data_IF_819855133895
#
_entry.id   IF_819855133895
#
_cell.length_a   1.000
_cell.length_b   1.000
_cell.length_c   1.000
_cell.angle_alpha   90.00
_cell.angle_beta   90.00
_cell.angle_gamma   90.00
#
_symmetry.space_group_name_H-M   'P 1'
#
loop_
_entity.id
_entity.type
_entity.pdbx_description
1 polymer ?
#
# COMPACT_ATOMS: atom_id res chain seq x y z
N UNK A 1 29.67 7.60 -22.68
CA UNK A 1 28.18 7.41 -22.17
C UNK A 1 28.32 6.71 -21.17
N UNK A 2 27.80 7.51 -19.93
CA UNK A 2 27.84 7.10 -17.91
C UNK A 2 25.99 6.74 -18.40
N UNK A 3 25.84 5.26 -18.07
CA UNK A 3 24.61 4.64 -17.90
C UNK A 3 24.41 5.36 -16.71
N UNK A 4 23.20 6.19 -16.76
CA UNK A 4 22.37 6.66 -15.81
C UNK A 4 21.55 5.46 -14.83
N UNK A 5 21.74 5.30 -13.67
CA UNK A 5 21.14 4.32 -12.67
C UNK A 5 20.00 4.35 -12.07
N UNK A 6 19.10 3.70 -13.16
CA UNK A 6 17.33 3.75 -13.03
C UNK A 6 17.02 3.39 -11.95
N UNK A 7 18.48 2.60 -10.49
CA UNK A 7 18.22 1.73 -9.58
C UNK A 7 17.19 2.17 -8.99
N UNK A 8 17.84 3.52 -8.08
CA UNK A 8 16.47 3.87 -6.60
C UNK A 8 15.38 4.26 -6.97
N UNK A 9 15.08 4.51 -7.98
CA UNK A 9 13.53 4.74 -8.10
C UNK A 9 13.23 3.83 -8.47
N UNK A 10 13.28 2.65 -9.23
CA UNK A 10 12.84 1.40 -9.81
C UNK A 10 13.10 0.63 -8.66
N UNK A 11 13.86 0.44 -7.41
CA UNK A 11 14.17 0.20 -6.52
C UNK A 11 12.91 0.41 -5.41
N UNK A 12 12.73 1.73 -5.26
CA UNK A 12 11.47 2.42 -4.38
C UNK A 12 10.11 1.60 -4.92
N UNK A 13 10.26 1.86 -6.19
CA UNK A 13 8.95 1.02 -6.87
C UNK A 13 9.06 -0.21 -6.71
N UNK A 14 10.15 -0.84 -6.87
CA UNK A 14 9.82 -2.37 -6.45
C UNK A 14 10.13 -3.26 -5.60
N UNK A 15 11.00 -1.96 -4.42
CA UNK A 15 10.68 -2.45 -2.68
C UNK A 15 9.09 -2.00 -2.24
N UNK A 16 8.24 -1.47 -2.94
CA UNK A 16 7.28 -1.08 -2.12
C UNK A 16 6.28 -2.31 -3.14
N UNK A 17 6.36 -2.43 -4.44
CA UNK A 17 5.67 -3.51 -5.28
C UNK A 17 6.58 -4.99 -4.69
N UNK A 18 7.44 -5.21 -4.16
CA UNK A 18 7.74 -6.41 -3.37
C UNK A 18 7.33 -6.20 -1.86
N UNK A 19 7.22 -5.13 -1.40
CA UNK A 19 6.95 -5.10 0.28
C UNK A 19 5.17 -5.31 0.03
N UNK A 20 4.55 -5.25 -1.00
CA UNK A 20 3.30 -5.47 -1.05
C UNK A 20 3.01 -7.25 -1.33
N UNK A 21 3.79 -7.53 -2.68
CA UNK A 21 4.02 -8.97 -2.70
C UNK A 21 4.32 -9.88 -1.81
N UNK A 22 5.71 -9.31 -1.41
CA UNK A 22 6.41 -9.95 0.24
C UNK A 22 5.46 -10.22 1.66
N UNK A 23 4.47 -9.29 1.62
CA UNK A 23 3.60 -9.45 2.55
C UNK A 23 2.32 -9.82 2.34
N UNK A 24 2.39 -10.40 0.62
CA UNK A 24 1.42 -11.66 0.17
C UNK A 24 1.88 -13.19 0.55
N UNK A 25 3.37 -13.06 0.22
CA UNK A 25 3.82 -14.21 -0.08
C UNK A 25 4.50 -14.58 1.56
N UNK A 26 3.92 -15.03 2.56
CA UNK A 26 3.97 -15.68 3.52
C UNK A 26 5.27 -16.30 3.14
N UNK A 27 6.44 -16.85 4.33
CA UNK A 27 7.18 -17.70 3.95
C UNK A 27 7.37 -19.01 3.79
N UNK A 28 6.80 -20.02 2.69
CA UNK A 28 6.80 -21.42 2.55
C UNK A 28 8.06 -21.89 2.88
N UNK A 29 7.65 -22.38 3.87
CA UNK A 29 8.88 -23.79 4.60
C UNK A 29 7.57 -24.78 4.32
N UNK A 30 8.08 -25.86 3.93
CA UNK A 30 6.68 -26.81 3.36
C UNK A 30 6.70 -27.18 4.93
N UNK A 31 5.82 -27.63 5.07
CA UNK A 31 5.53 -28.07 6.95
C UNK A 31 5.81 -29.52 6.82
N UNK A 32 6.01 -30.24 7.94
CA UNK A 32 6.65 -31.33 8.21
C UNK A 32 5.47 -32.62 8.42
N UNK A 33 5.21 -33.25 6.81
CA UNK A 33 3.91 -33.75 7.24
C UNK A 33 3.71 -35.03 7.65
N UNK A 34 2.74 -35.40 8.35
CA UNK A 34 2.37 -36.56 9.54
C UNK A 34 2.43 -37.30 8.58
N UNK A 35 3.21 -38.79 8.49
CA UNK A 35 3.28 -40.58 8.15
C UNK A 35 1.36 -40.93 8.17
N UNK A 36 0.50 -40.67 7.16
CA UNK A 36 -0.60 -41.45 7.10
C UNK A 36 -1.11 -41.07 5.67
N UNK A 37 -2.04 -41.47 5.44
CA UNK A 37 -3.15 -41.67 3.97
C UNK A 37 -3.20 -39.92 3.51
N UNK A 38 -3.57 -38.96 4.96
CA UNK A 38 -4.05 -38.03 3.90
C UNK A 38 -3.08 -37.02 5.22
N UNK A 39 -2.25 -36.30 5.24
CA UNK A 39 -1.68 -35.44 5.81
C UNK A 39 -2.23 -33.90 5.62
N UNK A 40 -2.28 -33.18 6.96
CA UNK A 40 -2.99 -31.92 7.71
C UNK A 40 -2.18 -31.26 8.41
N UNK A 41 -1.78 -29.88 7.89
CA UNK A 41 -0.54 -29.55 9.14
C UNK A 41 -0.80 -27.86 8.85
N UNK A 42 -0.63 -27.18 9.77
CA UNK A 42 -0.52 -25.83 9.62
C UNK A 42 1.16 -25.34 8.76
N UNK A 43 0.72 -24.82 7.76
CA UNK A 43 2.35 -24.23 7.40
C UNK A 43 3.40 -23.77 8.46
N UNK A 44 3.06 -23.43 9.67
CA UNK A 44 3.98 -22.35 11.09
C UNK A 44 3.19 -23.13 12.24
N UNK A 45 3.92 -23.21 12.98
CA UNK A 45 4.08 -23.43 14.44
C UNK A 45 2.88 -22.62 15.23
N UNK A 46 3.25 -20.99 15.14
CA UNK A 46 3.00 -19.77 15.30
C UNK A 46 2.45 -18.92 14.03
N UNK A 47 1.40 -18.04 14.84
CA UNK A 47 0.66 -17.29 14.44
C UNK A 47 0.26 -16.11 15.04
N UNK A 48 0.35 -14.70 14.87
CA UNK A 48 -0.06 -13.76 15.60
C UNK A 48 -1.79 -13.22 15.17
N UNK A 49 -2.42 -13.27 15.84
CA UNK A 49 -3.97 -12.93 16.20
C UNK A 49 -4.13 -12.08 14.68
N UNK A 50 -5.23 -13.02 13.55
CA UNK A 50 -6.05 -12.13 12.29
C UNK A 50 -4.15 -12.26 11.56
N UNK A 51 -3.78 -12.93 11.46
CA UNK A 51 -3.02 -13.53 10.12
C UNK A 51 -3.47 -14.49 9.68
N UNK A 52 -3.55 -14.67 8.42
CA UNK A 52 -3.81 -15.75 7.41
C UNK A 52 -3.32 -17.24 8.34
N UNK A 53 -3.84 -17.94 8.55
CA UNK A 53 -3.35 -19.47 9.18
C UNK A 53 -3.56 -20.22 7.74
N UNK A 54 -2.97 -21.02 7.57
CA UNK A 54 -2.53 -21.50 6.13
C UNK A 54 -2.72 -23.09 6.23
N UNK A 55 -3.51 -23.71 6.10
CA UNK A 55 -3.43 -25.38 6.26
C UNK A 55 -3.08 -26.26 4.80
N UNK A 56 -1.81 -27.31 4.89
CA UNK A 56 -1.59 -27.70 4.01
C UNK A 56 -2.44 -28.68 4.13
N UNK A 57 -3.17 -29.40 3.14
CA UNK A 57 -3.53 -30.88 2.93
C UNK A 57 -2.26 -31.49 2.33
N UNK A 58 -1.53 -33.10 2.33
CA UNK A 58 -1.42 -33.87 1.41
C UNK A 58 -1.94 -34.78 1.28
N UNK A 59 -2.40 -35.20 0.13
CA UNK A 59 -2.76 -36.27 -0.54
C UNK A 59 -2.08 -37.45 -0.53
N UNK A 60 -1.71 -38.80 -0.07
CA UNK A 60 -0.55 -39.89 0.03
C UNK A 60 -2.13 -40.94 -0.66
N UNK A 61 -3.57 -41.02 -1.04
CA UNK A 61 -4.00 -41.86 -1.58
C UNK A 61 -4.07 -42.12 -2.79
N UNK A 62 -4.23 -43.01 -3.59
CA UNK A 62 -4.29 -43.38 -5.00
C UNK A 62 -5.65 -42.60 -6.17
N UNK A 63 -6.26 -42.08 -4.64
CA UNK A 63 -7.44 -41.60 -5.37
C UNK A 63 -7.75 -39.77 -5.28
N UNK A 64 -8.32 -39.26 -5.32
CA UNK A 64 -8.25 -37.82 -5.57
C UNK A 64 -9.06 -37.24 -4.89
N UNK A 65 -8.81 -36.36 -4.13
CA UNK A 65 -9.04 -36.11 -2.77
C UNK A 65 -10.08 -34.84 -2.60
N UNK A 66 -11.35 -35.05 -2.49
CA UNK A 66 -12.35 -33.55 -2.77
C UNK A 66 -12.82 -32.90 -0.88
N UNK A 67 -12.28 -32.13 -1.02
CA UNK A 67 -12.40 -30.86 0.17
C UNK A 67 -13.82 -30.48 -0.31
N UNK A 68 -14.91 -30.87 0.73
CA UNK A 68 -16.23 -30.07 0.46
C UNK A 68 -16.05 -28.65 0.77
N UNK A 69 -17.45 -27.79 0.74
CA UNK A 69 -17.16 -26.52 1.05
C UNK A 69 -18.39 -26.79 2.38
N UNK A 70 -18.20 -26.26 3.52
CA UNK A 70 -18.84 -26.62 4.61
C UNK A 70 -20.21 -25.26 5.14
N UNK A 71 -21.63 -25.87 4.86
CA UNK A 71 -22.42 -24.62 4.87
C UNK A 71 -23.57 -25.08 6.09
N UNK A 72 -23.45 -24.07 7.27
CA UNK A 72 -25.26 -24.56 8.00
C UNK A 72 -26.06 -23.22 8.09
N UNK A 73 -27.12 -23.70 7.28
CA UNK A 73 -27.66 -22.91 6.68
C UNK A 73 -27.52 -21.79 5.50
N UNK A 74 -27.41 -20.61 5.66
CA UNK A 74 -26.88 -19.41 5.04
C UNK A 74 -25.13 -19.24 5.43
N UNK A 75 -25.11 -19.50 6.62
CA UNK A 75 -23.59 -19.91 6.93
C UNK A 75 -22.56 -20.17 6.59
N UNK A 76 -21.33 -19.53 5.97
CA UNK A 76 -20.28 -20.08 5.49
C UNK A 76 -19.11 -20.95 6.91
N UNK A 77 -19.09 -22.24 6.59
CA UNK A 77 -17.93 -22.66 7.74
C UNK A 77 -16.70 -22.98 7.44
N UNK A 78 -15.77 -22.90 8.05
CA UNK A 78 -14.02 -23.77 7.84
C UNK A 78 -14.53 -24.99 7.16
N UNK A 79 -13.44 -25.24 6.14
CA UNK A 79 -13.32 -26.37 5.79
C UNK A 79 -12.66 -27.32 6.87
N UNK A 80 -12.34 -26.98 7.82
CA UNK A 80 -11.57 -27.79 8.73
C UNK A 80 -12.27 -27.38 10.40
N UNK A 81 -12.96 -28.27 11.13
CA UNK A 81 -13.37 -28.38 12.77
C UNK A 81 -12.11 -27.66 13.18
N UNK A 82 -12.11 -26.48 14.03
CA UNK A 82 -11.49 -25.95 14.76
C UNK A 82 -11.26 -26.18 16.06
N UNK A 83 -10.40 -26.57 17.22
CA UNK A 83 -10.61 -26.77 18.64
C UNK A 83 -9.13 -26.27 18.74
N UNK A 84 -9.96 -25.50 19.97
CA UNK A 84 -8.95 -24.62 21.24
C UNK A 84 -8.11 -25.31 22.35
N UNK A 85 -7.34 -25.22 23.11
CA UNK A 85 -6.83 -26.33 24.28
C UNK A 85 -7.38 -25.16 25.54
N UNK A 86 -9.01 -25.55 26.26
CA UNK A 86 -9.22 -24.56 27.32
C UNK A 86 -9.23 -25.44 28.20
N UNK A 87 -9.41 -25.34 29.27
CA UNK A 87 -8.94 -25.79 31.27
C UNK A 87 -8.99 -27.44 30.59
N UNK A 88 -7.89 -27.65 30.09
CA UNK A 88 -7.05 -29.10 30.14
C UNK A 88 -7.47 -29.77 29.00
N UNK A 89 -8.04 -29.33 28.13
CA UNK A 89 -8.66 -30.48 26.84
C UNK A 89 -8.74 -29.23 25.68
N UNK A 90 -8.89 -29.62 24.51
CA UNK A 90 -9.18 -29.35 23.08
C UNK A 90 -10.65 -29.48 23.09
N UNK A 91 -11.32 -28.35 23.14
CA UNK A 91 -12.89 -27.77 22.84
C UNK A 91 -12.84 -27.41 21.61
N UNK A 92 -14.37 -27.69 20.88
CA UNK A 92 -14.05 -27.24 19.13
C UNK A 92 -14.87 -26.12 19.95
N UNK A 93 -14.45 -25.20 18.83
CA UNK A 93 -14.62 -23.79 18.55
C UNK A 93 -15.81 -23.28 17.26
N UNK A 94 -17.17 -22.98 18.06
CA UNK A 94 -18.30 -23.07 17.11
C UNK A 94 -18.58 -21.38 16.95
N UNK A 95 -17.87 -20.49 16.03
CA UNK A 95 -18.63 -19.44 15.56
C UNK A 95 -19.04 -19.38 14.17
N UNK A 96 -20.23 -19.18 14.01
CA UNK A 96 -20.79 -18.84 12.90
C UNK A 96 -20.38 -17.61 11.98
N UNK A 97 -19.59 -17.48 11.25
CA UNK A 97 -20.08 -16.57 10.12
C UNK A 97 -20.94 -16.33 9.28
N UNK A 98 -21.66 -15.35 9.34
CA UNK A 98 -22.70 -14.23 8.53
C UNK A 98 -22.69 -14.12 6.89
N UNK A 99 -21.55 -15.05 6.17
CA UNK A 99 -21.23 -14.60 5.45
C UNK A 99 -21.97 -15.70 4.73
N UNK A 100 -22.57 -14.95 3.41
CA UNK A 100 -23.60 -16.27 2.63
C UNK A 100 -22.58 -17.39 1.94
N UNK A 101 -23.14 -18.40 2.08
CA UNK A 101 -22.53 -19.79 1.63
C UNK A 101 -23.18 -19.41 -0.17
N UNK A 102 -22.58 -19.10 -0.24
CA UNK A 102 -22.57 -19.26 -2.43
C UNK A 102 -21.15 -19.94 -2.75
N UNK A 103 -21.72 -21.26 -3.22
CA UNK A 103 -21.37 -22.56 -3.75
C UNK A 103 -19.57 -22.12 -4.31
N UNK A 104 -19.20 -22.72 -2.84
CA UNK A 104 -18.01 -22.20 -2.80
C UNK A 104 -17.26 -23.80 -3.62
N UNK A 105 -16.04 -23.70 -4.14
CA UNK A 105 -15.66 -24.19 -5.23
C UNK A 105 -15.10 -25.87 -4.29
N UNK A 106 -15.19 -26.82 -4.16
CA UNK A 106 -14.93 -28.19 -4.10
C UNK A 106 -13.47 -27.86 -4.45
N UNK A 107 -12.61 -28.02 -3.05
CA UNK A 107 -11.35 -27.92 -3.44
C UNK A 107 -10.81 -29.58 -3.41
N UNK A 108 -9.84 -29.57 -4.74
CA UNK A 108 -9.44 -31.15 -4.84
C UNK A 108 -7.97 -31.10 -4.85
N UNK A 109 -7.52 -32.13 -4.84
CA UNK A 109 -5.77 -32.64 -3.91
C UNK A 109 -5.83 -33.99 -5.10
N UNK A 110 -4.98 -33.60 -5.66
CA UNK A 110 -4.28 -34.94 -7.01
C UNK A 110 -3.37 -36.26 -6.09
N UNK A 111 -4.02 -37.91 -6.18
CA UNK A 111 -2.96 -38.23 -5.73
C UNK A 111 -1.22 -37.60 -5.67
N UNK A 112 -0.75 -37.87 -4.44
CA UNK A 112 0.94 -37.05 -3.97
C UNK A 112 0.88 -35.79 -3.91
N UNK A 113 0.10 -35.14 -4.41
CA UNK A 113 -0.09 -33.63 -4.34
C UNK A 113 -0.60 -33.06 -3.15
N UNK A 114 -0.39 -31.95 -2.87
CA UNK A 114 -0.27 -31.04 -1.40
C UNK A 114 -0.84 -29.68 -1.82
N UNK A 115 -2.21 -29.08 -1.27
CA UNK A 115 -2.75 -28.02 -1.33
C UNK A 115 -3.05 -27.14 0.11
N UNK A 116 -2.49 -25.76 -0.12
CA UNK A 116 -2.66 -24.89 0.58
C UNK A 116 -3.53 -24.33 1.06
N UNK A 117 -4.57 -24.29 2.35
CA UNK A 117 -5.88 -23.67 1.94
C UNK A 117 -5.82 -22.41 2.89
N UNK A 118 -6.38 -21.52 2.51
CA UNK A 118 -6.23 -20.41 3.59
C UNK A 118 -7.70 -20.38 4.53
N UNK A 119 -7.37 -20.24 5.69
CA UNK A 119 -8.57 -19.76 6.91
C UNK A 119 -8.58 -18.43 7.50
N UNK A 120 -7.94 -17.26 6.06
CA UNK A 120 -8.07 -16.02 6.06
C UNK A 120 -9.40 -15.49 6.26
N UNK A 121 -10.55 -15.60 5.81
CA UNK A 121 -11.82 -15.36 6.20
C UNK A 121 -12.45 -15.74 7.57
N UNK A 122 -11.50 -16.55 8.55
CA UNK A 122 -12.17 -17.08 10.30
C UNK A 122 -11.27 -16.74 10.87
N UNK A 123 -10.32 -15.64 10.42
CA UNK A 123 -9.37 -15.35 11.38
C UNK A 123 -9.61 -15.11 12.57
N UNK A 124 -10.28 -14.09 12.68
CA UNK A 124 -10.57 -13.51 14.37
C UNK A 124 -12.13 -14.48 14.52
N UNK A 125 -12.80 -15.01 13.64
CA UNK A 125 -14.09 -15.72 14.56
C UNK A 125 -13.61 -17.02 15.07
N UNK A 126 -12.77 -17.90 14.73
CA UNK A 126 -12.28 -19.01 15.33
C UNK A 126 -10.79 -18.90 15.78
N UNK A 127 -10.11 -17.93 15.38
CA UNK A 127 -8.49 -17.52 15.97
C UNK A 127 -8.75 -16.50 16.36
N UNK A 128 -9.40 -15.59 16.94
CA UNK A 128 -9.74 -14.10 18.12
C UNK A 128 -8.77 -14.72 18.89
N UNK A 129 -8.81 -15.77 19.94
CA UNK A 129 -7.75 -15.51 21.23
C UNK A 129 -6.57 -16.66 21.18
N UNK A 130 -5.88 -15.78 22.11
CA UNK A 130 -4.45 -16.65 22.48
C UNK A 130 -4.67 -18.15 22.71
N UNK A 131 -3.60 -18.78 22.32
CA UNK A 131 -3.45 -19.96 22.88
C UNK A 131 -3.12 -21.59 21.69
N UNK A 132 -3.16 -22.45 22.44
CA UNK A 132 -3.58 -23.80 21.35
C UNK A 132 -4.06 -24.06 20.62
N UNK A 133 -3.85 -24.54 19.33
CA UNK A 133 -5.04 -24.75 18.51
C UNK A 133 -4.71 -26.01 17.99
N UNK A 134 -5.73 -26.68 17.53
CA UNK A 134 -5.65 -27.49 16.37
C UNK A 134 -6.94 -27.80 15.37
N UNK A 135 -6.69 -28.23 14.48
CA UNK A 135 -7.55 -28.06 13.16
C UNK A 135 -7.72 -29.67 12.63
N UNK A 136 -9.08 -30.18 12.55
CA UNK A 136 -9.30 -31.54 12.01
C UNK A 136 -9.66 -31.34 10.22
N UNK A 137 -9.69 -32.26 9.52
CA UNK A 137 -10.17 -32.48 8.11
C UNK A 137 -11.43 -33.80 8.84
N UNK A 138 -12.55 -33.81 8.54
CA UNK A 138 -13.62 -34.53 8.84
C UNK A 138 -13.98 -35.17 7.12
N UNK A 139 -13.59 -36.32 6.65
CA UNK A 139 -13.95 -36.81 5.93
C UNK A 139 -14.80 -37.99 5.41
N UNK A 140 -15.82 -38.94 4.61
CA UNK A 140 -15.96 -40.05 5.04
C UNK A 140 -15.12 -41.08 5.43
N UNK A 141 -14.40 -41.07 4.74
CA UNK A 141 -12.88 -41.63 5.20
C UNK A 141 -12.45 -41.75 6.51
N UNK A 142 -12.63 -40.46 7.48
CA UNK A 142 -12.06 -40.75 8.41
C UNK A 142 -11.57 -38.96 9.07
N UNK A 143 -11.18 -39.00 10.76
CA UNK A 143 -10.83 -37.50 10.83
C UNK A 143 -9.03 -37.27 10.62
N UNK A 144 -8.83 -36.11 10.04
CA UNK A 144 -7.49 -36.13 10.13
C UNK A 144 -7.14 -34.62 11.02
N UNK A 145 -6.54 -35.14 12.05
CA UNK A 145 -6.14 -33.90 12.81
C UNK A 145 -4.27 -33.26 12.56
N UNK A 146 -4.68 -32.17 12.64
CA UNK A 146 -3.34 -31.36 12.96
C UNK A 146 -2.36 -31.65 13.63
N UNK A 147 -0.78 -31.51 13.93
CA UNK A 147 -0.70 -30.97 14.77
C UNK A 147 -0.57 -29.40 15.93
N UNK A 148 -0.34 -29.56 17.14
CA UNK A 148 -0.74 -28.30 17.77
C UNK A 148 -0.06 -26.99 16.56
N UNK A 149 -0.80 -26.00 16.65
CA UNK A 149 -0.02 -24.46 16.57
C UNK A 149 -0.91 -23.87 17.40
N UNK A 150 0.50 -22.36 17.46
CA UNK A 150 0.02 -21.57 18.52
C UNK A 150 -0.53 -20.28 18.05
N UNK A 151 -1.29 -19.33 18.87
CA UNK A 151 -1.86 -18.41 18.43
C UNK A 151 -1.85 -17.11 19.14
N UNK A 152 -0.19 -16.45 19.04
CA UNK A 152 0.30 -15.07 19.70
C UNK A 152 -0.44 -13.80 19.46
N UNK A 153 0.03 -13.09 20.41
CA UNK A 153 -0.01 -11.62 20.15
C UNK A 153 0.25 -11.03 19.12
N UNK A 154 -0.38 -10.36 18.56
CA UNK A 154 0.54 -9.16 17.21
C UNK A 154 1.60 -8.52 17.84
N UNK A 155 2.84 -8.65 17.27
CA UNK A 155 3.83 -7.60 17.52
C UNK A 155 3.29 -6.31 17.22
N UNK A 156 4.20 -5.15 18.37
CA UNK A 156 4.06 -3.76 18.90
C UNK A 156 4.02 -3.47 17.63
N UNK A 157 4.47 -3.10 16.72
CA UNK A 157 4.40 -2.61 14.98
C UNK A 157 2.94 -2.73 14.21
N UNK A 158 2.55 -3.98 14.70
CA UNK A 158 1.27 -4.26 14.42
C UNK A 158 -0.26 -3.86 15.19
N UNK A 159 0.27 -3.68 16.23
CA UNK A 159 -0.41 -3.56 17.13
C UNK A 159 -0.69 -1.89 16.77
N UNK A 160 0.50 -1.22 16.65
CA UNK A 160 0.50 0.27 16.37
C UNK A 160 -0.51 0.72 15.06
N UNK A 161 -0.05 -0.12 13.88
CA UNK A 161 -0.52 -0.13 12.34
C UNK A 161 -1.95 0.23 12.48
N UNK A 162 -2.38 -1.04 13.21
CA UNK A 162 -4.12 -1.57 13.77
C UNK A 162 -4.67 -0.68 14.10
N UNK A 163 -4.05 0.51 15.17
CA UNK A 163 -5.07 1.19 16.01
C UNK A 163 -4.88 2.70 14.97
N UNK A 164 -3.54 3.15 15.15
CA UNK A 164 -3.67 4.53 14.48
C UNK A 164 -4.25 4.72 13.08
N UNK A 165 -3.68 3.39 12.07
CA UNK A 165 -4.02 3.74 10.66
C UNK A 165 -5.25 3.06 10.24
N UNK A 166 -4.94 1.62 10.49
CA UNK A 166 -6.17 0.89 9.81
C UNK A 166 -7.75 0.83 10.47
N UNK A 167 -7.39 1.02 11.64
CA UNK A 167 -8.81 0.51 12.87
C UNK A 167 -9.50 2.21 12.23
N UNK A 168 -9.03 3.22 12.34
CA UNK A 168 -9.51 4.53 11.66
C UNK A 168 -9.75 4.73 10.46
N UNK A 169 -9.24 4.34 9.82
CA UNK A 169 -9.67 4.17 7.85
C UNK A 169 -10.82 3.03 7.81
N UNK A 170 -10.86 2.21 8.43
CA UNK A 170 -11.80 1.59 8.50
C UNK A 170 -13.15 2.25 9.01
N UNK A 171 -13.43 2.34 9.75
CA UNK A 171 -14.54 2.93 11.00
C UNK A 171 -15.04 4.22 9.74
N UNK A 172 -13.94 5.62 9.56
CA UNK A 172 -14.48 6.19 8.71
C UNK A 172 -15.13 6.33 7.67
N UNK A 173 -14.80 5.06 6.26
CA UNK A 173 -14.93 4.70 5.56
C UNK A 173 -16.74 4.18 5.86
N UNK A 174 -16.39 2.91 6.88
CA UNK A 174 -18.05 2.57 7.17
C UNK A 174 -18.71 3.82 7.58
N UNK A 175 -18.50 4.41 8.34
CA UNK A 175 -19.57 5.37 8.96
C UNK A 175 -19.71 6.54 7.41
N UNK A 176 -18.87 6.49 6.76
CA UNK A 176 -19.33 7.19 5.63
C UNK A 176 -20.23 6.82 4.26
N UNK A 177 -20.25 5.26 4.64
CA UNK A 177 -21.05 4.02 3.68
C UNK A 177 -22.31 4.24 4.28
N UNK A 178 -22.58 4.45 5.99
CA UNK A 178 -23.73 4.15 6.32
C UNK A 178 -24.57 5.84 6.42
N UNK A 179 -24.22 6.74 6.22
CA UNK A 179 -25.03 7.97 6.47
C UNK A 179 -24.57 8.62 5.23
N UNK A 180 -24.26 8.21 4.04
CA UNK A 180 -24.33 8.53 2.86
C UNK A 180 -25.30 8.02 2.23
N UNK A 181 -26.22 8.64 1.34
CA UNK A 181 -27.52 7.84 0.36
C UNK A 181 -27.00 6.98 -0.26
N UNK A 182 -27.78 5.66 -0.14
CA UNK A 182 -27.98 4.58 -1.20
C UNK A 182 -26.18 4.01 -0.37
N UNK A 183 -25.71 3.84 0.25
CA UNK A 183 -24.62 3.14 0.30
C UNK A 183 -23.47 2.70 -0.50
N UNK A 184 -23.78 3.85 -1.06
CA UNK A 184 -22.40 3.88 -2.36
C UNK A 184 -20.82 4.27 -2.22
N UNK A 185 -20.17 2.60 -2.14
CA UNK A 185 -18.55 2.97 -1.75
C UNK A 185 -17.68 3.63 -2.59
N UNK A 186 -18.26 4.02 -3.92
CA UNK A 186 -17.33 4.94 -4.56
C UNK A 186 -17.54 6.59 -3.62
N UNK A 187 -18.94 6.82 -3.46
CA UNK A 187 -18.90 8.15 -2.88
C UNK A 187 -18.44 8.23 -1.23
N UNK A 188 -18.38 7.35 -0.31
CA UNK A 188 -17.62 6.91 0.63
C UNK A 188 -16.23 7.32 0.80
N UNK A 189 -15.41 6.54 -0.42
CA UNK A 189 -14.12 6.85 -0.57
C UNK A 189 -13.33 8.01 -1.05
N UNK A 190 -14.65 8.40 -2.07
CA UNK A 190 -13.87 10.02 -2.75
C UNK A 190 -14.31 11.05 -1.43
N UNK A 191 -15.41 11.07 -0.31
CA UNK A 191 -15.65 11.44 0.74
C UNK A 191 -14.14 11.40 1.89
N UNK A 192 -14.09 10.21 2.15
CA UNK A 192 -12.51 9.95 2.74
C UNK A 192 -11.44 10.24 2.35
N UNK A 193 -11.09 10.46 0.96
CA UNK A 193 -9.75 10.79 0.30
C UNK A 193 -9.96 12.72 0.45
N UNK A 194 -10.97 13.24 0.49
CA UNK A 194 -11.11 14.70 0.97
C UNK A 194 -11.25 14.52 2.13
N UNK A 195 -11.05 14.15 3.13
CA UNK A 195 -11.47 14.37 4.62
C UNK A 195 -9.66 14.07 4.98
N UNK A 196 -8.84 13.09 4.57
CA UNK A 196 -7.76 12.99 4.81
C UNK A 196 -6.85 14.07 3.78
N UNK A 197 -7.02 14.09 2.68
CA UNK A 197 -6.45 15.82 2.46
C UNK A 197 -6.54 17.05 2.61
N UNK A 198 -7.91 17.00 3.50
CA UNK A 198 -7.84 18.58 4.13
C UNK A 198 -7.34 18.27 5.57
N UNK A 199 -7.46 17.42 6.18
CA UNK A 199 -5.95 16.77 7.37
C UNK A 199 -4.98 17.09 6.71
N UNK A 200 -4.52 16.85 6.13
CA UNK A 200 -3.29 16.71 5.14
C UNK A 200 -2.84 18.14 4.61
N UNK A 201 -3.35 18.87 4.88
CA UNK A 201 -3.49 20.59 3.98
C UNK A 201 -1.79 21.01 3.97
N UNK A 202 -2.18 21.35 5.35
CA UNK A 202 -0.94 22.48 5.44
C UNK A 202 0.33 21.54 5.54
N UNK A 203 0.38 20.66 6.00
CA UNK A 203 1.78 19.69 5.81
C UNK A 203 2.21 19.68 4.17
N UNK A 204 0.87 19.33 3.37
CA UNK A 204 0.85 19.02 2.01
C UNK A 204 1.77 20.28 1.38
N UNK A 205 1.09 21.32 1.69
CA UNK A 205 1.28 23.04 1.63
C UNK A 205 3.14 23.15 1.42
N UNK A 206 3.01 23.16 2.60
CA UNK A 206 4.49 23.08 3.55
C UNK A 206 5.48 22.25 2.52
N UNK A 207 5.32 21.07 2.10
CA UNK A 207 6.11 20.10 1.00
C UNK A 207 5.61 20.97 -0.65
N UNK A 208 5.19 20.96 -1.12
CA UNK A 208 4.82 22.19 -2.08
C UNK A 208 6.03 23.08 -2.51
N UNK A 209 5.34 23.98 -1.10
CA UNK A 209 6.46 25.34 -1.35
C UNK A 209 8.47 24.77 -1.01
N UNK A 210 8.74 23.63 -0.38
CA UNK A 210 10.05 23.58 -0.33
C UNK A 210 10.40 22.62 -1.84
N UNK A 211 9.44 22.10 -2.43
CA UNK A 211 9.77 21.75 -3.79
C UNK A 211 10.11 22.94 -5.02
N UNK A 212 9.22 23.89 -4.56
CA UNK A 212 9.50 25.20 -5.44
C UNK A 212 11.24 25.66 -4.88
N UNK A 213 11.21 25.74 -3.73
CA UNK A 213 12.48 26.53 -3.52
C UNK A 213 13.66 25.56 -4.34
N UNK A 214 13.55 24.42 -4.07
CA UNK A 214 14.60 23.39 -4.78
C UNK A 214 14.49 23.47 -6.26
N UNK A 215 13.52 23.80 -7.06
CA UNK A 215 13.62 24.60 -8.46
C UNK A 215 14.02 25.83 -8.66
N UNK A 216 13.97 26.50 -7.84
CA UNK A 216 14.94 28.00 -7.92
C UNK A 216 16.51 27.52 -7.66
N UNK A 217 16.85 26.49 -6.90
CA UNK A 217 18.30 26.45 -6.81
C UNK A 217 18.56 25.78 -7.85
N UNK A 218 17.86 24.95 -8.81
CA UNK A 218 18.30 23.77 -9.24
C UNK A 218 19.73 24.75 -10.55
N UNK A 219 19.66 25.81 -11.08
CA UNK A 219 20.69 26.59 -12.13
C UNK A 219 21.56 26.53 -11.03
N UNK A 220 22.02 27.06 -9.79
CA UNK A 220 23.03 27.04 -9.47
C UNK A 220 24.00 25.70 -9.15
N UNK A 221 22.69 24.44 -9.16
CA UNK A 221 23.16 22.79 -8.89
C UNK A 221 23.78 22.73 -10.10
N UNK A 222 23.31 23.25 -11.28
CA UNK A 222 23.75 22.75 -12.51
C UNK A 222 25.41 23.60 -13.29
N UNK A 223 25.28 25.05 -12.31
CA UNK A 223 26.93 25.20 -12.30
C UNK A 223 28.29 24.41 -11.56
N UNK A 224 27.83 23.92 -10.52
CA UNK A 224 28.34 23.41 -9.62
C UNK A 224 28.85 21.71 -10.50
N UNK A 225 27.81 21.50 -10.93
CA UNK A 225 27.64 19.85 -11.68
C UNK A 225 29.21 20.28 -12.59
N UNK A 226 28.83 21.25 -13.59
CA UNK A 226 30.06 22.11 -14.24
C UNK A 226 31.33 21.82 -13.81
N UNK A 227 31.52 22.93 -13.02
CA UNK A 227 32.20 23.56 -12.43
C UNK A 227 33.52 21.84 -11.55
N UNK A 228 32.52 21.14 -10.90
CA UNK A 228 33.61 20.00 -10.20
C UNK A 228 33.05 18.34 -11.25
N UNK A 229 33.02 18.56 -12.35
CA UNK A 229 32.96 17.26 -13.16
C UNK A 229 33.32 16.16 -12.84
N UNK A 230 34.81 16.73 -12.79
CA UNK A 230 36.11 15.50 -12.47
C UNK A 230 35.74 15.19 -11.20
N UNK A 231 35.66 15.83 -9.90
CA UNK A 231 35.94 15.41 -8.49
C UNK A 231 33.99 15.29 -7.88
N UNK A 232 33.71 14.17 -8.23
CA UNK A 232 32.44 13.87 -7.39
C UNK A 232 32.44 14.25 -5.87
N UNK A 233 33.37 13.85 -5.25
CA UNK A 233 33.16 13.89 -3.45
C UNK A 233 33.60 15.63 -3.27
N UNK A 234 33.78 16.65 -4.31
CA UNK A 234 33.88 17.97 -3.81
C UNK A 234 32.24 18.21 -4.75
N UNK A 235 31.97 17.83 -5.41
CA UNK A 235 30.75 18.05 -5.92
C UNK A 235 29.77 17.64 -5.48
N UNK A 236 29.58 16.62 -4.41
CA UNK A 236 28.74 16.22 -3.29
C UNK A 236 28.57 17.21 -2.20
N UNK A 237 29.95 17.60 -1.55
CA UNK A 237 29.83 18.87 -0.23
C UNK A 237 29.75 20.09 -0.75
N UNK A 238 30.11 20.68 -2.25
CA UNK A 238 29.43 21.67 -2.54
C UNK A 238 28.10 21.52 -2.70
N UNK A 239 27.19 20.17 -3.26
CA UNK A 239 25.87 20.40 -3.50
C UNK A 239 25.52 20.43 -2.31
N UNK A 240 25.46 19.48 -0.86
CA UNK A 240 25.07 20.41 0.52
C UNK A 240 25.30 21.44 0.87
N UNK A 241 26.72 21.57 0.93
CA UNK A 241 26.39 23.23 1.11
C UNK A 241 25.51 24.34 0.67
N UNK A 242 24.89 24.52 -0.58
CA UNK A 242 24.34 24.71 -1.59
C UNK A 242 22.50 24.73 -0.92
N UNK A 243 22.86 23.51 -0.37
CA UNK A 243 21.48 22.67 -0.32
C UNK A 243 21.34 23.31 1.41
N UNK A 244 21.95 23.44 2.24
CA UNK A 244 22.13 24.19 3.35
C UNK A 244 22.10 25.59 3.62
N UNK A 245 22.82 26.67 2.62
CA UNK A 245 22.79 27.78 2.55
C UNK A 245 21.61 28.54 2.18
N UNK A 246 20.40 27.63 1.00
CA UNK A 246 19.44 27.94 0.75
C UNK A 246 18.04 27.17 1.34
N UNK A 247 18.68 26.44 2.34
CA UNK A 247 17.50 26.08 3.50
C UNK A 247 16.63 25.18 3.10
N UNK A 248 17.30 24.06 1.79
CA UNK A 248 16.24 23.42 1.09
C UNK A 248 17.08 21.66 1.35
N UNK A 249 15.70 21.39 1.67
CA UNK A 249 16.17 19.66 2.48
C UNK A 249 15.54 19.35 1.02
N UNK A 250 16.49 17.95 0.36
CA UNK A 250 15.93 17.01 -0.85
C UNK A 250 14.75 16.18 -1.06
N UNK A 251 14.68 15.90 1.03
CA UNK A 251 13.22 14.45 1.39
C UNK A 251 12.19 15.42 1.55
N UNK A 252 12.10 16.87 1.47
CA UNK A 252 10.55 17.58 1.43
C UNK A 252 9.95 17.13 0.31
N UNK A 253 10.57 16.99 -1.00
CA UNK A 253 9.98 16.14 -2.00
C UNK A 253 9.74 15.40 -2.42
N UNK A 254 9.90 14.04 -0.98
CA UNK A 254 9.34 12.91 -1.56
C UNK A 254 8.33 13.03 -0.55
N UNK A 255 8.39 13.46 0.90
CA UNK A 255 7.76 14.20 1.91
C UNK A 255 5.78 13.32 1.53
N UNK A 256 5.07 14.09 0.62
CA UNK A 256 3.63 13.63 0.42
C UNK A 256 3.49 12.16 0.29
N UNK A 257 4.51 11.63 -0.76
CA UNK A 257 4.50 10.08 -1.28
C UNK A 257 4.72 9.34 0.53
N UNK A 258 5.34 9.53 1.17
CA UNK A 258 5.57 8.92 2.37
C UNK A 258 4.62 9.17 3.16
N UNK A 259 4.05 10.19 3.33
CA UNK A 259 2.57 9.67 4.20
C UNK A 259 1.45 9.31 2.99
N UNK A 260 1.23 9.30 1.78
CA UNK A 260 0.41 8.90 1.37
C UNK A 260 0.26 7.55 1.00
N UNK A 261 1.16 6.56 1.19
CA UNK A 261 1.63 5.22 1.31
C UNK A 261 0.89 4.30 2.27
N UNK A 262 0.97 4.80 3.56
CA UNK A 262 0.35 4.53 4.36
C UNK A 262 -0.82 4.13 4.49
N UNK A 263 -2.01 5.20 3.93
CA UNK A 263 -2.73 5.34 3.82
C UNK A 263 -3.60 4.47 2.63
N UNK A 264 -2.82 4.51 1.56
CA UNK A 264 -3.37 3.94 0.22
C UNK A 264 -3.42 2.32 0.72
N UNK A 265 -1.72 1.79 1.35
CA UNK A 265 -1.77 0.48 2.18
C UNK A 265 -2.92 0.01 3.11
N UNK A 266 -3.51 0.90 3.83
CA UNK A 266 -4.84 0.68 4.89
C UNK A 266 -5.72 0.51 4.06
N UNK A 267 -6.00 1.38 3.10
CA UNK A 267 -7.38 1.22 2.23
C UNK A 267 -7.46 -0.13 1.19
N UNK A 268 -5.98 -0.21 0.93
CA UNK A 268 -5.99 -1.47 -0.11
C UNK A 268 -6.84 -2.44 1.08
N UNK A 269 -6.09 -2.64 2.27
CA UNK A 269 -6.52 -3.99 3.19
C UNK A 269 -7.94 -3.90 3.39
N UNK A 270 -8.34 -2.29 3.69
CA UNK A 270 -9.61 -2.56 4.02
C UNK A 270 -10.51 -2.72 2.43
N UNK A 271 -10.19 -2.69 1.55
CA UNK A 271 -11.29 -3.31 0.35
C UNK A 271 -11.21 -4.32 0.62
N UNK A 272 -9.63 -5.10 0.22
CA UNK A 272 -9.25 -6.35 -0.59
C UNK A 272 -9.65 -7.44 0.96
N UNK A 273 -10.63 -7.06 1.68
CA UNK A 273 -10.76 -8.61 2.84
C UNK A 273 -11.12 -7.54 4.33
N UNK A 274 -10.92 -6.39 4.68
CA UNK A 274 -11.45 -5.52 6.08
C UNK A 274 -12.91 -5.65 6.17
N UNK A 275 -13.68 -5.36 4.75
CA UNK A 275 -15.01 -5.22 4.72
C UNK A 275 -16.04 -6.96 4.88
N UNK A 276 -15.33 -7.58 5.48
CA UNK A 276 -15.43 -9.35 5.99
C UNK A 276 -16.12 -9.23 7.05
N UNK A 277 -17.44 -10.14 7.41
CA UNK A 277 -17.72 -10.26 8.67
C UNK A 277 -16.66 -10.47 9.69
N UNK A 278 -15.62 -11.41 9.28
CA UNK A 278 -14.94 -11.65 10.51
C UNK A 278 -14.01 -10.23 11.01
N UNK A 279 -13.99 -9.19 10.22
CA UNK A 279 -13.15 -8.17 10.33
C UNK A 279 -14.29 -7.11 10.91
N UNK A 280 -15.27 -7.35 11.89
CA UNK A 280 -16.41 -6.73 12.36
C UNK A 280 -15.87 -6.10 13.79
N UNK A 281 -15.19 -7.00 14.40
CA UNK A 281 -13.98 -6.59 15.86
C UNK A 281 -13.20 -5.48 15.58
N UNK A 282 -13.15 -5.14 14.17
CA UNK A 282 -12.64 -3.60 13.92
C UNK A 282 -13.10 -2.38 13.83
N UNK A 283 -13.99 -2.73 14.07
CA UNK A 283 -15.27 -1.94 13.98
C UNK A 283 -15.91 -1.18 15.63
N UNK A 284 -16.11 0.18 15.40
CA UNK A 284 -16.39 0.93 16.94
C UNK A 284 -18.17 0.59 17.28
N UNK A 285 -17.88 0.58 18.61
CA UNK A 285 -19.40 -0.25 18.91
C UNK A 285 -20.21 1.10 18.86
N UNK A 286 -19.71 2.31 19.04
CA UNK A 286 -20.67 3.59 18.50
C UNK A 286 -21.04 3.65 17.13
N UNK A 287 -20.81 2.83 16.04
CA UNK A 287 -21.42 2.41 14.79
C UNK A 287 -22.52 1.51 15.12
N UNK A 288 -23.73 1.95 14.34
CA UNK A 288 -24.83 0.94 14.13
C UNK A 288 -24.61 -0.20 13.49
N UNK A 289 -24.95 -1.30 14.23
CA UNK A 289 -24.78 -2.71 13.62
C UNK A 289 -25.27 -2.94 11.94
N UNK A 290 -24.33 -2.38 10.97
CA UNK A 290 -24.44 -2.21 9.54
C UNK A 290 -23.96 -3.71 8.87
N UNK A 291 -24.65 -4.27 8.09
CA UNK A 291 -24.67 -5.60 7.56
C UNK A 291 -23.34 -5.15 6.16
N UNK A 292 -22.35 -5.70 6.49
CA UNK A 292 -21.24 -5.37 5.05
C UNK A 292 -22.05 -5.90 3.90
N UNK A 293 -23.03 -6.85 4.22
CA UNK A 293 -23.97 -7.33 2.68
C UNK A 293 -24.47 -6.11 2.05
N UNK A 294 -24.71 -5.21 2.41
CA UNK A 294 -25.80 -3.69 2.30
C UNK A 294 -24.75 -3.01 1.53
N UNK A 295 -23.55 -2.87 1.41
CA UNK A 295 -22.62 -2.32 0.89
C UNK A 295 -22.60 -2.09 -0.70
N UNK A 296 -23.21 -1.20 -1.39
CA UNK A 296 -23.45 -0.59 -3.03
C UNK A 296 -21.86 -0.96 -3.12
N UNK A 297 -20.95 -1.59 -4.33
CA UNK A 297 -19.55 -1.96 -4.33
C UNK A 297 -19.85 -0.90 -5.92
N UNK A 298 -21.33 -0.69 -6.29
CA UNK A 298 -21.43 -0.35 -7.87
C UNK A 298 -21.09 1.28 -8.05
N UNK A 299 -20.45 1.91 -8.97
CA UNK A 299 -19.87 3.40 -9.07
C UNK A 299 -19.65 3.72 -10.16
N UNK A 300 -20.25 4.41 -11.14
CA UNK A 300 -20.29 4.69 -12.66
C UNK A 300 -19.91 3.64 -13.83
N UNK A 301 -21.01 2.70 -12.97
CA UNK A 301 -20.77 1.23 -14.33
C UNK A 301 -19.41 0.72 -14.05
N UNK A 302 -18.91 0.36 -12.73
CA UNK A 302 -17.87 -0.52 -12.36
C UNK A 302 -18.11 -0.88 -10.84
N UNK A 303 -17.72 -2.18 -10.72
CA UNK A 303 -17.77 -2.77 -9.40
C UNK A 303 -16.05 -2.78 -8.98
N UNK A 304 -16.23 -1.75 -7.70
CA UNK A 304 -14.85 -1.01 -6.82
C UNK A 304 -14.34 -2.39 -6.05
N UNK A 305 -14.95 -3.20 -6.05
CA UNK A 305 -14.13 -4.60 -5.68
C UNK A 305 -13.19 -5.16 -5.75
N UNK A 306 -13.78 -5.09 -7.30
CA UNK A 306 -13.08 -5.89 -8.17
C UNK A 306 -11.62 -4.55 -8.76
N UNK A 307 -10.72 -5.76 -9.49
CA UNK A 307 -9.51 -4.88 -10.35
C UNK A 307 -10.49 -4.27 -11.88
N UNK A 308 -10.05 -2.85 -11.97
CA UNK A 308 -10.05 -2.72 -13.33
C UNK A 308 -8.95 -2.21 -14.06
N UNK A 309 -8.88 -3.06 -14.96
CA UNK A 309 -7.20 -2.98 -16.01
C UNK A 309 -7.03 -1.55 -16.98
N UNK A 310 -8.10 -0.64 -16.78
CA UNK A 310 -8.51 0.27 -17.78
C UNK A 310 -8.81 1.65 -17.76
N UNK A 311 -9.72 1.85 -16.93
CA UNK A 311 -10.20 3.25 -16.83
C UNK A 311 -9.64 3.86 -15.48
N UNK A 312 -9.56 3.09 -14.60
CA UNK A 312 -9.12 3.87 -13.36
C UNK A 312 -7.46 3.87 -13.40
N UNK A 313 -6.89 2.73 -13.88
CA UNK A 313 -5.54 3.27 -14.44
C UNK A 313 -5.01 3.99 -15.50
N UNK A 314 -5.74 4.67 -16.14
CA UNK A 314 -5.73 5.33 -17.40
C UNK A 314 -6.18 6.73 -16.64
N UNK A 315 -7.19 6.80 -15.48
CA UNK A 315 -7.09 8.05 -15.41
C UNK A 315 -6.66 8.72 -14.14
N UNK A 316 -5.97 7.93 -13.16
CA UNK A 316 -4.65 7.92 -12.44
C UNK A 316 -3.50 8.57 -13.33
N UNK A 317 -2.87 7.21 -14.41
CA UNK A 317 -1.84 7.65 -14.92
C UNK A 317 -1.98 9.27 -15.55
N UNK A 318 -3.23 9.44 -16.34
CA UNK A 318 -3.35 10.85 -17.09
C UNK A 318 -3.23 12.31 -15.72
N UNK A 319 -3.85 11.72 -14.88
CA UNK A 319 -3.89 12.59 -13.79
C UNK A 319 -2.20 12.86 -13.20
N UNK A 320 -2.13 12.00 -13.14
CA UNK A 320 -0.36 11.93 -12.48
C UNK A 320 0.63 12.62 -13.56
N UNK A 321 0.36 12.48 -14.63
CA UNK A 321 1.46 12.88 -16.06
C UNK A 321 0.83 14.26 -15.74
N UNK A 322 -0.41 14.74 -15.62
CA UNK A 322 -1.12 16.18 -15.65
C UNK A 322 -0.32 16.94 -14.57
N UNK A 323 -0.52 15.77 -13.32
CA UNK A 323 0.67 16.93 -11.93
C UNK A 323 2.17 17.01 -12.09
N UNK A 324 2.30 16.09 -12.86
CA UNK A 324 3.84 16.27 -13.38
C UNK A 324 4.22 17.39 -13.72
N UNK A 325 3.09 17.35 -15.16
CA UNK A 325 3.81 18.97 -15.93
C UNK A 325 3.40 19.65 -15.13
N UNK A 326 2.56 20.32 -14.44
CA UNK A 326 2.38 21.38 -13.49
C UNK A 326 3.27 21.94 -12.72
N UNK A 327 4.22 21.19 -12.06
CA UNK A 327 5.45 20.86 -11.29
C UNK A 327 6.58 21.40 -12.37
N UNK A 328 6.58 21.29 -13.41
CA UNK A 328 7.57 21.59 -15.22
C UNK A 328 7.64 23.03 -15.09
N UNK A 329 6.40 23.18 -15.01
CA UNK A 329 6.21 24.29 -16.13
C UNK A 329 6.51 25.93 -15.71
N UNK A 330 6.94 25.67 -14.44
CA UNK A 330 7.14 27.39 -14.04
C UNK A 330 8.05 28.11 -14.66
N UNK A 331 9.32 27.58 -15.29
CA UNK A 331 10.86 27.48 -16.02
C UNK A 331 10.58 28.14 -17.34
N UNK A 332 9.40 28.82 -17.45
CA UNK A 332 9.74 29.67 -18.78
C UNK A 332 9.34 31.10 -18.60
N UNK A 333 10.16 31.54 -18.08
CA UNK A 333 10.37 33.63 -18.22
C UNK A 333 12.02 33.36 -18.99
N UNK A 334 11.82 33.73 -20.04
CA UNK A 334 12.64 34.11 -21.05
C UNK A 334 13.95 34.70 -20.88
N UNK A 335 14.93 33.85 -19.81
CA UNK A 335 17.04 34.39 -20.11
C UNK A 335 17.07 33.92 -21.57
N UNK A 336 17.02 34.62 -22.64
CA UNK A 336 17.81 34.33 -24.03
C UNK A 336 19.18 33.50 -23.33
N UNK A 337 19.81 32.95 -23.79
CA UNK A 337 21.42 32.39 -23.03
C UNK A 337 21.56 31.39 -22.10
N UNK A 338 20.94 30.31 -21.59
CA UNK A 338 21.42 29.51 -20.89
C UNK A 338 21.47 28.33 -21.36
N UNK A 339 22.90 27.48 -21.90
CA UNK A 339 22.90 26.74 -22.35
C UNK A 339 22.06 25.40 -22.36
N UNK A 340 22.42 24.81 -23.31
CA UNK A 340 21.33 23.24 -22.82
C UNK A 340 21.13 22.88 -21.64
N UNK A 341 20.22 22.36 -20.87
CA UNK A 341 20.02 21.56 -19.70
C UNK A 341 21.06 19.89 -19.87
N UNK A 342 22.10 20.02 -18.95
CA UNK A 342 22.62 18.81 -18.96
C UNK A 342 21.71 17.75 -19.42
N UNK A 343 22.17 16.57 -20.26
CA UNK A 343 21.14 15.45 -20.75
C UNK A 343 21.21 14.20 -20.03
N UNK A 344 21.61 14.37 -18.16
CA UNK A 344 21.33 13.76 -17.60
C UNK A 344 20.34 14.27 -16.62
N UNK A 345 20.10 15.34 -16.69
CA UNK A 345 18.86 16.33 -15.76
C UNK A 345 17.65 15.70 -16.74
N UNK A 346 18.11 16.12 -17.97
CA UNK A 346 16.87 16.36 -18.87
C UNK A 346 16.15 14.89 -18.78
N UNK A 347 16.97 14.09 -18.95
CA UNK A 347 16.45 12.36 -18.80
C UNK A 347 15.98 11.83 -18.07
N UNK A 348 16.14 12.37 -16.21
CA UNK A 348 15.65 12.37 -15.15
C UNK A 348 14.13 12.78 -15.21
N UNK A 349 14.33 14.18 -15.79
CA UNK A 349 13.00 14.94 -15.75
C UNK A 349 12.04 14.55 -16.69
N UNK A 350 12.25 13.74 -17.96
CA UNK A 350 11.85 12.67 -18.92
C UNK A 350 10.93 11.74 -18.33
N UNK A 351 11.75 11.15 -17.18
CA UNK A 351 11.39 9.83 -16.77
C UNK A 351 10.52 9.95 -16.09
N UNK A 352 11.15 10.69 -14.80
CA UNK A 352 9.74 10.81 -13.93
C UNK A 352 8.35 11.79 -14.34
N UNK A 353 8.28 12.62 -15.74
CA UNK A 353 7.28 12.84 -16.28
C UNK A 353 6.69 12.09 -16.92
N UNK A 354 7.19 11.14 -17.52
CA UNK A 354 6.47 9.74 -18.83
C UNK A 354 6.38 8.46 -17.99
N UNK A 355 7.51 8.17 -17.34
CA UNK A 355 7.80 6.86 -17.05
C UNK A 355 6.59 6.21 -15.74
N UNK A 356 7.35 7.39 -14.47
CA UNK A 356 6.56 7.56 -13.78
C UNK A 356 4.54 7.25 -13.71
N UNK A 357 3.90 7.99 -14.43
CA UNK A 357 2.77 7.88 -14.47
C UNK A 357 2.58 6.73 -15.43
N UNK A 358 3.13 5.96 -16.55
CA UNK A 358 3.18 4.60 -16.92
C UNK A 358 2.77 3.61 -15.50
N UNK A 359 4.12 3.76 -15.46
CA UNK A 359 4.45 2.78 -13.52
C UNK A 359 3.25 2.56 -13.07
N UNK A 360 2.76 4.05 -12.24
CA UNK A 360 1.35 4.11 -11.90
C UNK A 360 0.01 3.74 -12.19
N UNK A 361 0.05 3.81 -13.19
CA UNK A 361 -1.27 3.22 -14.24
C UNK A 361 -0.97 1.46 -14.31
N UNK A 362 -0.14 1.08 -14.95
CA UNK A 362 0.37 -0.59 -14.61
C UNK A 362 0.03 -0.90 -13.29
N UNK A 363 0.44 -0.42 -12.11
CA UNK A 363 0.37 -0.26 -10.57
C UNK A 363 -1.08 -0.55 -10.21
N UNK A 364 -1.76 0.62 -10.41
CA UNK A 364 -3.45 1.11 -10.40
C UNK A 364 -3.82 -0.63 -10.74
N UNK A 365 -3.77 -0.78 -11.92
CA UNK A 365 -4.37 -2.08 -12.98
C UNK A 365 -4.40 -3.39 -12.33
N UNK A 366 -3.59 -3.88 -11.35
CA UNK A 366 -3.57 -4.54 -10.17
C UNK A 366 -4.25 -4.59 -8.91
N UNK A 367 -4.63 -3.44 -8.56
CA UNK A 367 -5.65 -3.00 -7.27
C UNK A 367 -7.38 -2.88 -7.28
N UNK A 368 -7.95 -3.49 -6.66
CA UNK A 368 -9.04 -2.90 -6.63
C UNK A 368 -9.49 -1.59 -6.88
N UNK A 369 -10.46 -1.44 -7.67
CA UNK A 369 -10.95 -0.60 -8.80
C UNK A 369 -11.02 0.80 -7.43
N UNK A 370 -11.90 0.66 -6.62
CA UNK A 370 -11.63 1.62 -5.05
C UNK A 370 -10.43 2.26 -4.59
N UNK A 371 -9.05 1.46 -4.68
CA UNK A 371 -8.26 1.87 -4.38
C UNK A 371 -7.33 2.83 -6.00
N UNK A 372 -8.07 2.40 -6.99
CA UNK A 372 -7.66 3.37 -8.15
C UNK A 372 -8.59 4.73 -7.88
N UNK A 373 -9.54 4.29 -7.35
CA UNK A 373 -10.08 5.89 -7.22
C UNK A 373 -9.97 6.33 -6.26
N UNK A 374 -9.70 6.39 -4.92
CA UNK A 374 -9.11 6.94 -4.32
C UNK A 374 -7.90 7.32 -4.94
N UNK A 375 -6.62 6.81 -4.93
CA UNK A 375 -5.70 7.41 -5.93
C UNK A 375 -6.02 9.03 -6.97
N UNK A 376 -6.68 9.00 -7.48
CA UNK A 376 -7.17 9.67 -8.94
C UNK A 376 -7.73 10.78 -7.91
N UNK A 377 -9.08 10.48 -7.28
CA UNK A 377 -9.65 11.79 -6.67
C UNK A 377 -8.17 12.65 -5.48
N UNK A 378 -6.94 11.51 -4.78
CA UNK A 378 -5.96 12.26 -3.86
C UNK A 378 -5.13 12.56 -4.77
N UNK A 379 -4.46 12.64 -6.09
CA UNK A 379 -3.83 13.15 -6.91
C UNK A 379 -4.55 14.81 -7.60
N UNK A 380 -6.19 14.35 -8.11
CA UNK A 380 -7.03 15.68 -8.25
C UNK A 380 -6.77 16.56 -7.29
N UNK A 381 -7.22 16.29 -6.25
CA UNK A 381 -6.77 17.58 -4.85
C UNK A 381 -5.58 17.72 -5.14
N UNK A 382 -4.62 17.36 -5.21
CA UNK A 382 -2.86 17.69 -5.13
C UNK A 382 -3.11 18.50 -6.38
N UNK A 383 -3.32 18.48 -7.62
CA UNK A 383 -3.46 18.95 -8.46
C UNK A 383 -3.83 20.44 -8.31
N UNK A 384 -5.04 20.67 -7.84
CA UNK A 384 -5.80 21.66 -7.37
C UNK A 384 -4.89 22.59 -6.14
N UNK A 385 -4.44 21.45 -5.01
CA UNK A 385 -3.65 22.44 -4.64
C UNK A 385 -2.54 23.01 -4.81
N UNK A 386 -1.96 22.12 -5.82
CA UNK A 386 -0.50 22.71 -6.70
C UNK A 386 -0.84 24.14 -7.40
N UNK A 387 -1.72 24.03 -8.12
CA UNK A 387 -2.51 25.38 -8.94
C UNK A 387 -2.92 26.60 -7.72
N UNK A 388 -3.24 26.29 -6.95
CA UNK A 388 -3.87 27.12 -5.78
C UNK A 388 -2.35 28.15 -4.77
N UNK A 389 -1.47 27.22 -4.83
CA UNK A 389 -0.39 27.16 -3.86
C UNK A 389 0.60 28.11 -5.19
N UNK A 390 0.92 27.51 -6.34
CA UNK A 390 1.33 28.33 -7.49
C UNK A 390 0.93 29.80 -8.19
N UNK A 391 -0.50 30.11 -7.77
CA UNK A 391 -1.00 31.40 -7.68
C UNK A 391 -1.25 32.20 -6.96
N UNK A 392 -0.54 31.87 -5.55
CA UNK A 392 -0.56 32.42 -4.06
C UNK A 392 0.92 33.00 -3.88
N UNK A 393 1.83 32.25 -4.70
CA UNK A 393 3.34 32.54 -4.30
C UNK A 393 3.78 34.04 -4.84
N UNK A 394 2.96 35.18 -5.76
CA UNK A 394 3.38 36.10 -6.46
C UNK A 394 2.97 37.33 -5.76
N UNK A 395 1.98 36.98 -4.90
CA UNK A 395 2.00 38.07 -4.03
C UNK A 395 2.57 38.32 -2.53
N UNK A 396 3.79 37.61 -2.72
CA UNK A 396 4.72 37.38 -1.06
C UNK A 396 6.60 37.18 -0.90
N UNK A 397 6.60 37.27 -2.47
CA UNK A 397 7.90 37.13 -2.89
C UNK A 397 9.00 38.56 -3.06
N UNK A 398 8.43 39.39 -3.48
CA UNK A 398 9.34 40.82 -3.57
C UNK A 398 9.68 41.35 -1.67
N UNK A 399 10.70 40.95 -1.41
CA UNK A 399 11.46 41.69 -0.11
C UNK A 399 12.44 40.78 0.66
N UNK A 400 13.86 40.97 0.61
CA UNK A 400 14.91 40.49 1.58
C UNK A 400 15.27 38.96 0.94
N UNK A 401 16.00 38.27 0.25
CA UNK A 401 17.56 37.96 0.94
C UNK A 401 18.15 37.74 -0.46
N UNK A 402 18.70 38.49 -1.71
CA UNK A 402 19.77 38.77 -2.33
C UNK A 402 21.21 38.57 -1.26
N UNK A 403 21.71 37.35 -0.88
CA UNK A 403 22.95 37.09 -0.40
C UNK A 403 23.32 36.52 -1.91
N UNK A 404 24.31 38.03 -2.51
CA UNK A 404 25.47 37.16 -3.38
C UNK A 404 26.21 36.34 -2.70
N UNK A 405 26.76 34.90 -3.24
CA UNK A 405 27.82 34.29 -2.71
C UNK A 405 29.28 34.56 -3.66
N UNK A 406 29.46 36.03 -3.21
CA UNK A 406 31.72 35.58 -3.43
C UNK A 406 32.04 34.24 -4.52
N UNK A 407 31.98 34.01 -5.33
CA UNK A 407 32.83 32.64 -5.42
C UNK A 407 34.28 33.29 -4.45
N UNK A 408 34.77 32.37 -3.92
CA UNK A 408 36.50 32.71 -3.62
C UNK A 408 37.08 32.15 -4.40
N UNK A 409 37.56 32.67 -5.37
CA UNK A 409 39.15 32.67 -5.84
C UNK A 409 40.35 31.95 -5.34
N UNK A 410 40.19 30.96 -5.53
CA UNK A 410 41.58 30.30 -5.54
C UNK A 410 43.29 30.75 -5.05
N UNK A 411 44.29 30.97 -4.80
CA UNK A 411 45.64 31.58 -4.59
C UNK A 411 46.26 31.06 -6.25
N UNK A 412 46.25 31.98 -6.91
CA UNK A 412 47.03 32.17 -7.85
C UNK A 412 48.17 32.17 -7.61
N UNK A 413 49.12 30.79 -7.94
CA UNK A 413 50.54 29.95 -7.66
C UNK A 413 51.51 31.53 -8.56
N UNK A 414 51.67 31.75 -7.34
CA UNK A 414 53.25 33.00 -7.16
C UNK A 414 54.47 31.55 -7.89
N UNK A 415 54.98 32.53 -9.00
CA UNK A 415 56.14 32.00 -9.71
C UNK A 415 57.00 33.31 -9.19
N UNK A 416 57.95 32.81 -8.36
CA UNK A 416 59.20 33.57 -8.36
C UNK A 416 60.50 32.58 -7.55
#
# INVERSE_FOLDING_TARGET
MKKFNIFPYLFIFLATFFALQLWQKGTTEDPVLSAGDIGVEAVKDEYAIGKDIKITVQNNLEEVLEIPVRCEGETLLPAFNVYRFTNGSFLGVSDGMQAACSAGKITTVEPGDKKTISLLPFSYSYFGEIGRYKVALELPSGIFESPEFEIEEPGVLTKFWRMLIYQPILNVLIALIIYLPGHYLGLAVIALTLIIRTILLVPSQKAIKAQMRMQEVQPKLEELKKKYADDQARLAQETMLLWKTHKVNPLSSCLPMLIQFPILIALFYVINGGLSPDRSVFIYDFLPNFSLSDINPAFLGFNLLENDFIVFPLVVGGLQFLQMQLMMTKKKKKTAAVAALPKEMETANKMMKYVMPIMIAVFTAQLPAAVGLYWGTSTFYGIVQQVVVNSGGDAGASSKDDVQVRVLSGPKGSKQ
#
